data_IF_446947964770
#
_entry.id   IF_446947964770
#
_cell.length_a   1.000
_cell.length_b   1.000
_cell.length_c   1.000
_cell.angle_alpha   90.00
_cell.angle_beta   90.00
_cell.angle_gamma   90.00
#
_symmetry.space_group_name_H-M   'P 1'
#
loop_
_entity.id
_entity.type
_entity.pdbx_description
1 polymer ?
#
# COMPACT_ATOMS: atom_id res chain seq x y z
N UNK A 1 7.67 -10.53 18.09
CA UNK A 1 7.97 -9.10 18.91
C UNK A 1 6.54 -7.75 18.44
N UNK A 2 5.99 -8.10 17.48
CA UNK A 2 4.94 -7.52 17.02
C UNK A 2 3.73 -7.99 17.75
N UNK A 3 3.57 -9.69 18.09
CA UNK A 3 2.51 -9.67 18.80
C UNK A 3 2.34 -8.97 20.24
N UNK A 4 3.41 -8.16 20.84
CA UNK A 4 3.17 -7.39 21.84
C UNK A 4 2.45 -6.50 21.89
N UNK A 5 2.72 -5.65 20.50
CA UNK A 5 2.37 -4.38 20.35
C UNK A 5 0.92 -4.54 20.03
N UNK A 6 0.31 -5.74 18.97
CA UNK A 6 -0.80 -6.38 18.84
C UNK A 6 -2.23 -6.91 19.76
N UNK A 7 -1.16 -6.88 21.19
CA UNK A 7 -1.79 -7.28 22.47
C UNK A 7 -3.59 -6.42 22.37
N UNK A 8 -3.29 -5.34 22.51
CA UNK A 8 -4.42 -4.68 22.91
C UNK A 8 -5.28 -4.41 22.06
N UNK A 9 -5.42 -4.79 20.63
CA UNK A 9 -6.10 -4.81 19.32
C UNK A 9 -6.31 -6.04 18.49
N UNK A 10 -5.76 -7.27 19.47
CA UNK A 10 -5.69 -8.71 18.81
C UNK A 10 -7.05 -8.77 18.38
N UNK A 11 -8.01 -9.15 18.76
CA UNK A 11 -9.06 -9.21 18.69
C UNK A 11 -9.99 -8.19 17.14
N UNK A 12 -9.66 -7.41 17.54
CA UNK A 12 -10.21 -6.42 16.67
C UNK A 12 -9.33 -6.24 15.12
N UNK A 13 -7.99 -6.97 15.54
CA UNK A 13 -7.82 -6.99 14.02
C UNK A 13 -8.36 -8.51 13.47
N UNK A 14 -8.74 -9.75 14.57
CA UNK A 14 -9.38 -10.44 13.51
C UNK A 14 -10.63 -10.45 13.11
N UNK A 15 -11.26 -9.25 13.58
CA UNK A 15 -12.29 -8.27 12.73
C UNK A 15 -12.00 -7.61 11.23
N UNK A 16 -11.03 -7.06 11.66
CA UNK A 16 -10.67 -6.90 10.02
C UNK A 16 -10.41 -8.06 9.20
N UNK A 17 -9.88 -8.45 9.56
CA UNK A 17 -9.28 -10.18 8.98
C UNK A 17 -10.98 -10.85 8.26
N UNK A 18 -11.99 -10.92 8.80
CA UNK A 18 -13.17 -11.19 8.55
C UNK A 18 -13.95 -10.27 7.94
N UNK A 19 -13.65 -8.95 7.97
CA UNK A 19 -14.42 -7.59 7.12
C UNK A 19 -13.66 -8.25 5.78
N UNK A 20 -12.19 -8.00 5.90
CA UNK A 20 -11.68 -8.27 4.43
C UNK A 20 -11.95 -9.90 4.05
N UNK A 21 -12.04 -10.41 4.56
CA UNK A 21 -13.26 -12.42 4.05
C UNK A 21 -14.30 -11.73 3.23
N UNK A 22 -15.37 -10.60 3.87
CA UNK A 22 -16.60 -10.40 3.93
C UNK A 22 -16.40 -9.59 1.95
N UNK A 23 -15.42 -8.85 2.10
CA UNK A 23 -15.60 -8.30 0.75
C UNK A 23 -15.14 -8.93 -0.61
N UNK A 24 -14.81 -10.08 -0.34
CA UNK A 24 -13.99 -11.58 -1.31
C UNK A 24 -15.36 -12.18 -1.42
N UNK A 25 -16.29 -12.01 -0.77
CA UNK A 25 -17.86 -12.76 -1.25
C UNK A 25 -18.71 -11.91 -2.36
N UNK A 26 -18.17 -10.74 -2.74
CA UNK A 26 -18.51 -10.05 -3.38
C UNK A 26 -20.19 -9.39 -3.51
N UNK A 27 -20.34 -8.27 -3.10
CA UNK A 27 -21.83 -8.30 -3.29
C UNK A 27 -22.16 -7.29 -4.75
N UNK A 28 -23.47 -7.58 -5.32
CA UNK A 28 -23.71 -7.40 -6.54
C UNK A 28 -25.28 -6.74 -6.77
N UNK A 29 -25.51 -6.52 -5.15
CA UNK A 29 -26.90 -5.99 -4.81
C UNK A 29 -27.35 -4.74 -5.54
N UNK A 30 -26.15 -3.41 -6.00
CA UNK A 30 -26.12 -2.39 -6.39
C UNK A 30 -26.29 -2.56 -7.84
N UNK A 31 -25.72 -3.47 -8.58
CA UNK A 31 -26.00 -3.62 -9.98
C UNK A 31 -27.34 -4.13 -10.54
N UNK A 32 -27.52 -3.65 -12.32
CA UNK A 32 -28.64 -4.51 -12.72
C UNK A 32 -28.83 -5.97 -12.42
N UNK A 33 -29.76 -6.33 -12.49
CA UNK A 33 -29.99 -7.54 -11.97
C UNK A 33 -29.45 -8.78 -13.24
N UNK A 34 -29.51 -8.50 -14.35
CA UNK A 34 -28.84 -9.29 -15.25
C UNK A 34 -27.11 -9.43 -15.02
N UNK A 35 -26.82 -8.37 -14.93
CA UNK A 35 -24.99 -8.32 -14.42
C UNK A 35 -24.69 -8.88 -13.39
N UNK A 36 -25.36 -8.55 -12.23
CA UNK A 36 -25.38 -9.40 -11.23
C UNK A 36 -25.12 -10.59 -11.13
N UNK A 37 -26.32 -11.31 -12.00
CA UNK A 37 -26.42 -13.05 -12.12
C UNK A 37 -24.86 -13.07 -12.92
N UNK A 38 -25.15 -12.33 -13.98
CA UNK A 38 -23.66 -12.94 -14.67
C UNK A 38 -22.27 -13.36 -14.25
N UNK A 39 -22.03 -11.97 -12.77
CA UNK A 39 -20.91 -12.03 -12.17
C UNK A 39 -21.33 -12.83 -11.08
N UNK A 40 -21.75 -13.52 -10.23
CA UNK A 40 -22.29 -14.41 -9.73
C UNK A 40 -21.71 -15.96 -9.97
N UNK A 41 -22.36 -15.95 -11.10
CA UNK A 41 -22.33 -17.29 -11.97
C UNK A 41 -21.24 -17.67 -12.36
N UNK A 42 -20.34 -16.35 -13.19
CA UNK A 42 -19.00 -17.44 -13.30
C UNK A 42 -18.02 -17.21 -12.51
N UNK A 43 -18.11 -16.69 -11.03
CA UNK A 43 -17.50 -16.86 -10.01
C UNK A 43 -16.39 -16.62 -10.14
N UNK A 44 -16.06 -15.67 -11.30
CA UNK A 44 -14.43 -15.17 -11.50
C UNK A 44 -13.96 -13.92 -10.47
N UNK A 45 -14.74 -13.10 -10.21
CA UNK A 45 -14.89 -11.87 -9.29
C UNK A 45 -14.44 -12.24 -8.31
N UNK A 46 -15.01 -13.28 -7.50
CA UNK A 46 -14.71 -13.54 -5.89
C UNK A 46 -13.66 -14.65 -6.00
N UNK A 47 -13.14 -15.40 -7.00
CA UNK A 47 -11.98 -15.94 -7.11
C UNK A 47 -10.73 -14.91 -6.93
N UNK A 48 -10.55 -13.67 -7.88
CA UNK A 48 -9.55 -12.74 -8.24
C UNK A 48 -9.40 -11.97 -6.58
N UNK A 49 -10.81 -11.67 -6.01
CA UNK A 49 -10.92 -10.83 -4.42
C UNK A 49 -10.34 -11.87 -3.55
N UNK A 50 -10.80 -13.22 -3.21
CA UNK A 50 -9.99 -14.39 -2.79
C UNK A 50 -8.89 -14.47 -2.95
N UNK A 51 -8.15 -14.31 -3.95
CA UNK A 51 -6.81 -14.67 -4.26
C UNK A 51 -5.48 -13.65 -3.77
N UNK A 52 -6.59 -12.35 -4.07
CA UNK A 52 -5.60 -10.90 -3.77
C UNK A 52 -5.68 -10.64 -2.12
N UNK A 53 -6.42 -10.70 -1.40
CA UNK A 53 -7.02 -10.75 -0.10
C UNK A 53 -6.42 -11.54 0.88
N UNK A 54 -6.55 -13.18 0.69
CA UNK A 54 -5.45 -14.10 1.34
C UNK A 54 -4.52 -14.06 0.97
N UNK A 55 -3.60 -12.83 0.81
CA UNK A 55 -2.15 -12.58 0.76
C UNK A 55 -1.08 -13.03 1.66
N UNK A 56 -2.00 -12.82 3.08
CA UNK A 56 -0.85 -12.79 3.99
C UNK A 56 -0.78 -10.94 4.54
N UNK A 57 0.04 -10.96 5.48
CA UNK A 57 0.73 -9.82 5.85
C UNK A 57 0.63 -9.41 7.42
N UNK A 58 1.70 -8.32 7.53
CA UNK A 58 1.82 -8.65 9.08
C UNK A 58 0.64 -7.06 9.57
N UNK A 59 -0.09 -6.65 8.52
CA UNK A 59 -2.02 -5.91 8.41
C UNK A 59 -0.66 -4.51 9.66
N UNK A 60 0.34 -4.27 9.26
CA UNK A 60 0.88 -2.77 10.18
C UNK A 60 -0.18 -1.83 10.14
N UNK A 61 -0.81 -1.63 9.14
CA UNK A 61 -1.81 -0.50 8.47
C UNK A 61 -3.23 -0.36 9.33
N UNK A 62 -3.93 -1.43 9.13
CA UNK A 62 -4.37 -1.71 10.21
C UNK A 62 -4.61 -1.99 11.72
N UNK A 63 -3.77 -2.34 12.03
CA UNK A 63 -3.03 -1.89 13.26
C UNK A 63 -2.58 -0.71 14.07
N UNK A 64 -2.09 0.03 12.81
CA UNK A 64 -1.71 1.29 13.26
C UNK A 64 -3.05 2.20 13.52
N UNK A 65 -4.06 1.98 12.41
CA UNK A 65 -5.46 3.19 12.54
C UNK A 65 -6.02 2.42 13.79
N UNK A 66 -5.69 1.22 13.92
CA UNK A 66 -6.87 0.61 15.38
C UNK A 66 -6.29 0.98 16.90
N UNK A 67 -4.92 1.11 16.46
CA UNK A 67 -4.05 1.61 17.79
C UNK A 67 -3.65 3.15 17.88
N UNK A 68 -3.95 4.36 16.66
CA UNK A 68 -4.33 5.42 17.10
C UNK A 68 -5.79 5.79 17.86
N UNK A 69 -6.69 5.32 17.76
CA UNK A 69 -8.12 5.01 18.03
C UNK A 69 -7.74 5.01 19.34
N UNK A 70 -7.03 3.80 20.14
CA UNK A 70 -6.91 3.61 21.38
C UNK A 70 -6.41 5.04 22.40
N UNK A 71 -5.69 5.87 21.80
CA UNK A 71 -5.83 7.00 22.49
C UNK A 71 -6.97 7.99 22.76
N UNK A 72 -7.98 7.81 22.32
CA UNK A 72 -9.30 8.48 22.31
C UNK A 72 -10.56 7.63 22.43
N UNK A 73 -11.71 7.96 22.09
CA UNK A 73 -12.39 7.72 21.71
C UNK A 73 -12.86 6.43 20.88
N UNK A 74 -12.82 5.45 21.60
CA UNK A 74 -12.46 4.20 20.71
C UNK A 74 -13.88 3.23 20.15
N UNK A 75 -14.07 3.30 19.42
CA UNK A 75 -15.62 3.24 18.55
C UNK A 75 -14.89 1.93 17.46
N UNK A 76 -15.86 1.03 17.08
CA UNK A 76 -15.06 0.09 16.35
C UNK A 76 -15.71 0.18 15.00
N UNK A 77 -17.51 1.55 15.66
CA UNK A 77 -18.33 1.22 13.95
C UNK A 77 -17.64 2.05 13.10
N UNK A 78 -17.00 2.99 13.22
CA UNK A 78 -15.95 4.00 12.30
C UNK A 78 -14.50 3.15 12.52
N UNK A 79 -13.84 2.75 13.38
CA UNK A 79 -12.38 2.40 12.88
C UNK A 79 -12.16 0.77 12.32
N UNK A 80 -13.12 0.26 12.55
CA UNK A 80 -12.94 -1.00 12.03
C UNK A 80 -13.12 -1.24 10.23
N UNK A 81 -14.24 -0.29 9.60
CA UNK A 81 -14.14 -0.53 8.24
C UNK A 81 -13.15 0.57 7.66
N UNK A 82 -12.42 1.88 8.15
CA UNK A 82 -11.43 2.45 8.44
C UNK A 82 -10.33 1.49 7.91
N UNK A 83 -9.72 0.50 9.28
CA UNK A 83 -8.89 -0.21 9.49
C UNK A 83 -8.80 -1.19 8.22
N UNK A 84 -10.28 -1.66 7.79
CA UNK A 84 -10.30 -2.64 6.67
C UNK A 84 -9.95 -1.66 4.93
N UNK A 85 -10.26 -0.18 5.33
CA UNK A 85 -10.19 0.10 3.90
C UNK A 85 -8.87 0.37 3.52
N UNK A 86 -7.98 0.84 4.86
CA UNK A 86 -6.46 1.30 4.72
C UNK A 86 -5.68 0.19 3.71
N UNK A 87 -6.29 -1.03 4.33
CA UNK A 87 -5.49 -2.31 3.80
C UNK A 87 -6.08 -3.07 2.64
N UNK A 88 -7.18 -2.52 2.47
CA UNK A 88 -7.80 -2.97 0.99
C UNK A 88 -6.95 -1.83 -0.06
N UNK A 89 -7.32 -0.90 0.52
CA UNK A 89 -6.35 0.23 -0.94
C UNK A 89 -4.83 -0.07 -0.88
N UNK A 90 -3.88 -0.34 0.27
CA UNK A 90 -2.65 -0.95 0.44
C UNK A 90 -2.74 -2.07 -0.82
N UNK A 91 -3.62 -3.05 -0.78
CA UNK A 91 -3.66 -3.96 -1.26
C UNK A 91 -3.92 -4.21 -3.16
N UNK A 92 -5.08 -2.89 -3.53
CA UNK A 92 -4.89 -2.46 -4.88
C UNK A 92 -3.56 -1.71 -5.40
N UNK A 93 -2.98 -0.94 -4.37
CA UNK A 93 -1.71 -0.35 -4.51
C UNK A 93 -0.71 -1.54 -5.58
N UNK A 94 -1.01 -2.63 -4.27
CA UNK A 94 0.47 -3.97 -4.63
C UNK A 94 -0.23 -4.71 -6.21
N UNK A 95 -1.69 -4.44 -6.25
CA UNK A 95 -1.87 -5.34 -7.38
C UNK A 95 -1.14 -4.51 -8.72
N UNK A 96 -1.71 -3.62 -8.84
CA UNK A 96 -0.87 -2.26 -9.79
C UNK A 96 -0.24 -2.12 -10.16
N UNK A 97 0.81 -2.32 -8.95
CA UNK A 97 1.85 -2.22 -9.35
C UNK A 97 2.94 -3.44 -9.44
N UNK A 98 2.32 -4.30 -9.51
CA UNK A 98 2.88 -5.77 -9.91
C UNK A 98 2.42 -5.90 -10.92
N UNK A 99 1.37 -5.51 -11.81
CA UNK A 99 1.22 -5.16 -13.19
C UNK A 99 2.07 -4.45 -13.93
N UNK A 100 2.27 -3.21 -13.61
CA UNK A 100 2.77 -2.62 -14.08
C UNK A 100 4.45 -2.68 -14.05
N UNK A 101 5.00 -3.07 -13.02
CA UNK A 101 6.44 -3.94 -13.12
C UNK A 101 6.47 -4.92 -13.80
N UNK A 102 5.71 -5.53 -14.33
CA UNK A 102 5.21 -6.90 -14.91
C UNK A 102 6.10 -7.99 -13.66
N UNK A 103 5.93 -7.81 -13.02
CA UNK A 103 5.97 -8.67 -11.44
C UNK A 103 5.61 -10.03 -11.55
N UNK A 104 6.22 -11.51 -11.46
CA UNK A 104 5.77 -12.63 -11.70
C UNK A 104 5.12 -13.20 -10.11
N UNK A 105 6.20 -12.89 -9.44
CA UNK A 105 5.72 -13.28 -8.11
C UNK A 105 5.96 -12.48 -6.72
N UNK A 106 4.74 -12.49 -6.32
CA UNK A 106 4.74 -11.42 -4.93
C UNK A 106 4.54 -12.01 -3.67
N UNK A 107 6.16 -12.18 -2.45
CA UNK A 107 5.08 -12.93 -1.16
C UNK A 107 5.57 -14.75 -1.50
N UNK A 108 6.16 -15.11 -2.20
CA UNK A 108 6.18 -16.42 -3.08
C UNK A 108 4.96 -17.38 -3.62
N UNK A 109 4.51 -16.24 -4.19
CA UNK A 109 2.94 -16.53 -5.27
C UNK A 109 3.13 -15.83 -5.93
N UNK A 110 2.46 -16.20 -7.13
CA UNK A 110 2.59 -15.67 -8.46
C UNK A 110 1.35 -14.42 -8.03
N UNK A 111 1.78 -13.45 -9.72
CA UNK A 111 0.82 -12.40 -9.23
C UNK A 111 -0.48 -12.52 -10.30
N UNK A 112 -1.39 -11.45 -9.53
CA UNK A 112 -2.57 -11.27 -10.32
C UNK A 112 -2.54 -11.37 -11.90
N UNK A 113 -1.71 -10.80 -12.40
CA UNK A 113 -1.08 -10.58 -13.61
C UNK A 113 -0.56 -11.69 -14.42
N UNK A 114 0.39 -12.57 -13.81
CA UNK A 114 0.89 -14.02 -13.90
C UNK A 114 -0.31 -14.86 -14.05
N UNK A 115 -1.18 -15.20 -12.91
CA UNK A 115 -2.44 -15.96 -12.87
C UNK A 115 -3.48 -15.94 -13.84
N UNK A 116 -3.48 -14.75 -14.34
CA UNK A 116 -4.90 -14.14 -15.65
C UNK A 116 -4.38 -13.30 -16.38
N UNK A 117 -4.31 -12.37 -16.67
CA UNK A 117 -3.51 -11.29 -17.22
C UNK A 117 -3.34 -9.39 -16.39
N UNK A 118 -2.66 -8.92 -17.32
CA UNK A 118 -2.28 -7.27 -16.56
C UNK A 118 -3.81 -6.72 -16.68
N UNK A 119 -4.81 -6.72 -17.55
CA UNK A 119 -6.49 -6.12 -17.99
C UNK A 119 -6.86 -6.52 -16.48
N UNK A 120 -6.84 -7.83 -16.06
CA UNK A 120 -7.92 -7.93 -14.68
C UNK A 120 -7.09 -7.59 -13.71
N UNK A 121 -5.52 -7.56 -13.44
CA UNK A 121 -5.07 -6.79 -12.57
C UNK A 121 -5.59 -5.59 -12.61
N UNK A 122 -5.55 -4.75 -13.25
CA UNK A 122 -6.02 -3.37 -13.19
C UNK A 122 -7.17 -3.31 -13.01
N UNK A 123 -8.16 -3.86 -13.64
CA UNK A 123 -9.87 -3.72 -12.91
C UNK A 123 -10.14 -4.52 -11.76
N UNK A 124 -9.28 -5.26 -11.32
CA UNK A 124 -9.80 -5.86 -10.10
C UNK A 124 -8.70 -5.04 -8.88
N UNK A 125 -7.85 -4.28 -9.36
CA UNK A 125 -7.38 -2.53 -8.63
C UNK A 125 -8.42 -1.72 -8.59
N UNK A 126 -8.96 -1.52 -9.48
CA UNK A 126 -9.95 -0.47 -9.54
C UNK A 126 -11.14 -0.73 -8.89
N UNK A 127 -11.74 -1.69 -8.53
CA UNK A 127 -12.46 -2.73 -7.61
C UNK A 127 -12.47 -2.65 -6.39
N UNK A 128 -11.12 -2.90 -5.94
CA UNK A 128 -10.53 -2.59 -4.59
C UNK A 128 -10.16 -1.41 -4.24
N UNK A 129 -10.00 -0.49 -5.04
CA UNK A 129 -9.79 1.24 -4.76
C UNK A 129 -11.37 1.48 -4.39
N UNK A 130 -12.67 1.18 -5.38
CA UNK A 130 -13.84 1.90 -5.25
C UNK A 130 -14.35 1.26 -3.96
N UNK A 131 -14.21 -0.36 -3.55
CA UNK A 131 -14.42 -0.72 -2.21
C UNK A 131 -14.23 -0.08 -1.19
N UNK A 132 -12.35 0.05 -1.20
CA UNK A 132 -12.16 0.95 -0.16
C UNK A 132 -12.94 2.19 -0.06
N UNK A 133 -13.10 2.80 -0.87
CA UNK A 133 -13.66 3.97 -0.71
C UNK A 133 -15.47 4.28 -0.39
N UNK A 134 -15.69 3.01 -0.69
CA UNK A 134 -17.36 2.55 0.10
C UNK A 134 -16.91 2.11 1.50
N UNK A 135 -16.05 1.04 1.92
CA UNK A 135 -16.05 1.24 3.44
C UNK A 135 -15.52 2.45 4.50
N UNK A 136 -14.71 3.55 3.60
CA UNK A 136 -14.45 4.65 3.97
C UNK A 136 -15.67 5.84 4.34
N UNK A 137 -16.76 5.96 3.29
CA UNK A 137 -18.18 5.83 3.34
C UNK A 137 -18.57 5.55 4.09
N UNK A 138 -18.53 4.29 4.97
CA UNK A 138 -19.94 4.43 5.86
C UNK A 138 -19.34 4.70 7.15
N UNK A 139 -17.69 5.23 7.26
CA UNK A 139 -17.46 5.94 8.45
C UNK A 139 -18.40 7.27 8.54
N UNK A 140 -19.39 7.62 7.87
CA UNK A 140 -19.97 9.17 7.52
C UNK A 140 -19.15 10.11 8.48
N UNK A 141 -17.90 10.10 8.18
CA UNK A 141 -17.10 11.19 8.53
C UNK A 141 -16.18 11.64 7.56
N UNK A 142 -16.78 12.80 6.82
CA UNK A 142 -16.31 13.89 5.97
C UNK A 142 -15.36 14.57 5.63
N UNK A 143 -14.31 14.55 6.59
CA UNK A 143 -12.81 14.49 6.89
C UNK A 143 -12.04 13.00 6.30
N UNK A 144 -12.37 12.41 7.05
CA UNK A 144 -11.88 10.61 6.37
C UNK A 144 -12.08 10.22 5.53
N UNK A 145 -13.20 10.60 4.46
CA UNK A 145 -13.39 10.38 3.28
C UNK A 145 -12.52 11.21 2.16
N UNK A 146 -12.46 12.89 2.57
CA UNK A 146 -10.88 13.54 1.81
C UNK A 146 -10.03 13.04 2.11
N UNK A 147 -9.59 12.57 3.40
CA UNK A 147 -7.74 12.39 3.92
C UNK A 147 -7.54 11.00 2.45
N UNK A 148 -8.88 10.03 2.94
CA UNK A 148 -8.69 8.86 1.67
C UNK A 148 -8.57 8.92 0.25
N UNK A 149 -9.71 10.29 -0.10
CA UNK A 149 -9.31 10.56 -1.85
C UNK A 149 -7.96 11.30 -2.12
N UNK A 150 -7.82 12.13 -0.76
CA UNK A 150 -6.58 13.46 -1.12
C UNK A 150 -4.76 12.09 -0.81
N UNK A 151 -4.98 10.78 0.39
CA UNK A 151 -4.09 9.83 0.17
C UNK A 151 -3.92 9.27 -1.24
N UNK A 152 -4.66 8.62 -2.07
CA UNK A 152 -4.96 8.00 -2.95
C UNK A 152 -4.10 9.01 -4.32
N UNK A 153 -5.03 9.63 -4.31
CA UNK A 153 -4.23 11.03 -5.10
C UNK A 153 -2.98 11.26 -5.10
N UNK A 154 -2.12 11.03 -3.24
CA UNK A 154 -1.23 11.36 -3.59
C UNK A 154 -0.17 10.23 -3.74
N UNK A 155 -0.76 8.93 -3.70
CA UNK A 155 0.30 7.91 -4.22
C UNK A 155 0.18 7.65 -6.12
N UNK A 156 -0.68 7.85 -6.31
CA UNK A 156 -1.12 7.98 -7.62
C UNK A 156 -0.43 8.91 -8.75
N UNK A 157 -0.17 10.08 -7.75
CA UNK A 157 0.76 10.66 -8.45
C UNK A 157 2.04 10.98 -8.24
N UNK A 158 2.61 10.35 -7.26
CA UNK A 158 4.15 9.63 -6.64
C UNK A 158 4.43 8.44 -7.89
N UNK A 159 3.56 7.22 -8.31
CA UNK A 159 3.82 6.43 -8.87
C UNK A 159 4.12 7.01 -10.63
N UNK A 160 3.39 7.86 -11.06
CA UNK A 160 3.13 8.60 -12.34
C UNK A 160 4.70 9.43 -12.64
N UNK A 161 5.19 10.24 -11.19
CA UNK A 161 6.04 11.21 -11.48
C UNK A 161 7.20 10.17 -11.25
N UNK A 162 7.23 8.88 -10.44
CA UNK A 162 8.58 8.21 -10.84
C UNK A 162 8.49 7.28 -12.44
N UNK A 163 7.84 7.26 -12.77
CA UNK A 163 7.36 6.18 -14.30
C UNK A 163 8.13 7.42 -15.40
N UNK A 164 8.15 8.64 -15.29
CA UNK A 164 8.52 9.77 -15.78
C UNK A 164 10.01 9.92 -15.59
N UNK A 165 10.82 9.70 -14.25
CA UNK A 165 11.73 9.83 -14.02
C UNK A 165 12.60 8.51 -13.80
N UNK A 166 12.07 7.64 -14.16
CA UNK A 166 12.91 6.23 -14.23
C UNK A 166 14.40 6.31 -14.84
N UNK A 167 15.23 5.74 -14.61
CA UNK A 167 16.96 5.57 -15.46
C UNK A 167 17.43 7.51 -15.27
N UNK A 168 16.90 8.10 -14.50
CA UNK A 168 17.49 9.19 -14.53
C UNK A 168 18.21 9.59 -13.50
N UNK A 169 19.67 9.85 -13.56
CA UNK A 169 21.07 10.50 -12.69
C UNK A 169 20.57 11.37 -11.95
N UNK A 170 19.87 12.34 -12.47
CA UNK A 170 19.73 14.00 -11.79
C UNK A 170 18.99 14.08 -10.81
N UNK A 171 18.20 12.76 -10.18
CA UNK A 171 17.32 12.67 -8.99
C UNK A 171 18.58 13.40 -7.97
N UNK A 172 17.59 13.91 -7.01
CA UNK A 172 18.01 14.20 -5.87
C UNK A 172 17.48 13.65 -4.57
N UNK A 173 18.61 13.96 -3.31
CA UNK A 173 17.88 13.07 -1.83
C UNK A 173 16.41 13.99 -1.66
N UNK A 174 16.00 14.85 -2.35
CA UNK A 174 14.98 15.76 -2.06
C UNK A 174 13.34 15.13 -3.00
N UNK A 175 14.03 14.40 -4.08
CA UNK A 175 13.13 13.58 -4.88
C UNK A 175 13.07 11.85 -4.59
N UNK A 176 14.23 11.32 -3.93
CA UNK A 176 14.11 10.12 -3.41
C UNK A 176 12.94 10.90 -1.85
N UNK A 177 12.92 11.21 -1.29
CA UNK A 177 12.19 11.70 0.56
C UNK A 177 10.58 11.65 -0.86
N UNK A 178 10.48 12.62 -1.71
CA UNK A 178 8.80 13.13 -1.88
C UNK A 178 8.63 11.55 -2.45
N UNK A 179 9.12 11.01 -3.12
CA UNK A 179 8.57 9.77 -3.58
C UNK A 179 8.56 8.42 -2.59
N UNK A 180 9.24 8.31 -1.63
CA UNK A 180 9.04 7.60 -0.59
C UNK A 180 7.78 8.06 0.11
N UNK A 181 7.24 9.18 0.36
CA UNK A 181 6.80 10.30 1.47
C UNK A 181 4.88 9.66 0.82
N UNK A 182 5.11 10.05 -0.99
CA UNK A 182 3.95 9.58 -1.76
C UNK A 182 3.56 7.83 -1.95
N UNK A 183 4.52 7.45 -2.01
CA UNK A 183 4.42 5.79 -2.45
C UNK A 183 3.80 5.05 -1.28
N UNK A 184 4.60 5.28 0.13
CA UNK A 184 4.34 4.56 1.39
C UNK A 184 4.23 4.70 2.34
N UNK A 185 4.74 6.01 2.88
CA UNK A 185 4.84 7.32 3.82
C UNK A 185 3.42 7.61 3.94
N UNK A 186 2.45 8.17 2.82
CA UNK A 186 1.04 8.65 2.78
C UNK A 186 -0.17 7.82 3.42
N UNK A 187 0.53 6.56 3.28
CA UNK A 187 -0.62 5.63 3.62
C UNK A 187 -0.66 4.80 5.31
N UNK A 188 0.64 5.38 5.31
CA UNK A 188 1.25 4.81 7.05
C UNK A 188 0.17 6.36 7.73
N UNK A 189 0.78 7.48 6.81
CA UNK A 189 0.06 8.78 7.65
C UNK A 189 -1.76 8.76 7.78
N UNK A 190 -2.10 8.60 6.32
CA UNK A 190 -3.46 8.19 6.32
C UNK A 190 -4.16 7.18 7.65
N UNK A 191 -3.52 5.95 7.94
CA UNK A 191 -4.02 5.04 8.73
C UNK A 191 -3.82 5.88 10.26
N UNK A 192 -2.74 6.28 10.17
CA UNK A 192 -2.37 6.86 12.26
C UNK A 192 -3.72 8.23 12.12
N UNK A 193 -3.34 9.28 11.16
CA UNK A 193 -4.44 10.34 11.00
C UNK A 193 -5.84 9.83 11.00
N UNK A 194 -6.35 9.09 10.28
CA UNK A 194 -8.30 8.65 9.99
C UNK A 194 -8.13 7.87 11.45
N UNK A 195 -7.35 7.06 11.83
CA UNK A 195 -7.85 6.45 13.55
C UNK A 195 -8.11 7.51 14.82
N UNK A 196 -6.96 8.82 14.58
CA UNK A 196 -7.33 9.78 15.67
C UNK A 196 -8.65 10.41 15.26
N UNK A 197 -8.68 10.88 13.86
CA UNK A 197 -9.75 11.98 13.44
C UNK A 197 -11.38 10.66 14.06
N UNK A 198 -11.09 9.81 13.32
CA UNK A 198 -12.28 8.91 14.21
C UNK A 198 -13.17 8.28 15.58
N UNK A 199 -11.41 8.78 16.38
CA UNK A 199 -11.97 8.63 17.56
C UNK A 199 -11.67 10.51 17.95
N UNK A 200 -12.02 10.96 17.83
CA UNK A 200 -12.96 12.48 18.06
C UNK A 200 -11.56 12.64 19.12
N UNK A 201 -9.89 12.58 18.46
CA UNK A 201 -9.18 13.38 18.70
C UNK A 201 -8.88 14.70 18.51
N UNK A 202 -8.76 15.96 19.16
CA UNK A 202 -8.07 17.41 19.23
C UNK A 202 -7.61 16.84 17.79
N UNK A 203 -7.15 18.43 16.82
CA UNK A 203 -6.39 18.71 15.70
C UNK A 203 -5.28 18.85 16.00
N UNK A 204 -4.56 18.92 16.92
CA UNK A 204 -3.27 19.16 17.63
C UNK A 204 -2.87 17.61 17.63
N UNK A 205 -3.37 16.64 18.65
CA UNK A 205 -3.63 15.13 18.49
C UNK A 205 -3.30 14.34 17.30
N UNK A 206 -4.52 14.65 16.23
CA UNK A 206 -4.52 13.93 15.09
C UNK A 206 -3.40 15.04 14.06
N UNK A 207 -3.05 15.63 14.29
CA UNK A 207 -1.69 16.24 13.70
C UNK A 207 -0.29 15.32 13.84
N UNK A 208 -0.01 15.30 15.00
CA UNK A 208 1.21 14.42 15.79
C UNK A 208 1.36 13.02 14.82
N UNK A 209 -0.15 12.33 15.55
CA UNK A 209 -0.11 11.33 14.53
C UNK A 209 -0.30 10.83 13.24
N UNK A 210 -0.72 11.75 12.55
CA UNK A 210 -0.10 12.34 10.78
C UNK A 210 1.51 12.22 10.58
N UNK A 211 2.11 13.23 11.37
CA UNK A 211 3.67 13.39 11.50
C UNK A 211 4.29 11.96 11.97
N UNK A 212 3.77 11.04 12.99
CA UNK A 212 4.20 9.60 13.55
C UNK A 212 4.37 9.27 12.30
N UNK A 213 2.96 9.00 11.81
CA UNK A 213 2.99 7.74 10.75
C UNK A 213 3.63 8.12 8.98
N UNK A 214 3.57 9.30 8.74
CA UNK A 214 4.97 9.48 7.93
C UNK A 214 5.86 9.63 8.12
N UNK A 215 6.16 9.90 9.40
CA UNK A 215 8.06 9.41 9.60
C UNK A 215 8.25 7.99 10.35
N UNK A 216 7.21 6.83 10.10
CA UNK A 216 7.39 6.00 10.55
C UNK A 216 7.03 4.84 9.01
N UNK A 217 6.52 5.20 8.11
CA UNK A 217 6.46 4.67 6.85
C UNK A 217 7.94 5.49 6.23
N UNK A 218 8.66 6.48 6.41
CA UNK A 218 9.86 6.80 5.85
C UNK A 218 11.04 5.81 5.93
N UNK A 219 11.08 5.92 7.72
CA UNK A 219 11.74 5.10 7.89
C UNK A 219 11.48 3.80 7.22
N UNK A 220 10.17 3.05 7.30
CA UNK A 220 9.74 1.99 6.97
C UNK A 220 10.52 1.24 5.44
N UNK A 221 10.36 2.61 4.45
CA UNK A 221 10.93 2.22 3.27
C UNK A 221 12.32 2.83 3.15
N UNK A 222 13.04 3.52 3.49
CA UNK A 222 14.53 3.30 3.86
C UNK A 222 15.12 1.83 4.47
N UNK A 223 14.41 1.17 5.38
CA UNK A 223 15.19 -0.17 5.71
C UNK A 223 14.44 -0.79 4.44
N UNK A 224 13.56 -0.83 4.07
CA UNK A 224 13.24 -1.77 2.42
C UNK A 224 14.20 -1.73 1.62
N UNK A 225 14.53 -0.22 1.14
CA UNK A 225 15.57 0.13 0.46
C UNK A 225 17.08 -0.62 0.68
N UNK A 226 17.54 -0.55 1.95
CA UNK A 226 18.52 -1.39 2.07
C UNK A 226 18.48 -2.35 2.02
N UNK A 227 17.18 -3.17 2.25
CA UNK A 227 17.42 -5.06 2.14
C UNK A 227 17.34 -5.03 1.09
N UNK A 228 16.43 -4.26 -0.06
CA UNK A 228 16.95 -4.91 -1.60
C UNK A 228 18.11 -4.78 -1.90
N UNK A 229 18.85 -4.63 -1.42
CA UNK A 229 20.80 -5.06 -1.75
C UNK A 229 21.30 -5.18 -0.93
N UNK A 230 20.69 -5.80 0.58
CA UNK A 230 21.93 -6.74 1.65
C UNK A 230 20.56 -7.95 1.64
N UNK A 231 19.68 -7.92 1.85
CA UNK A 231 18.51 -9.38 1.76
C UNK A 231 18.76 -10.32 0.48
N UNK A 232 18.69 -11.21 1.18
CA UNK A 232 18.86 -12.91 0.16
C UNK A 232 17.84 -12.60 -0.44
N UNK A 233 17.37 -13.37 -1.90
CA UNK A 233 16.48 -13.81 -2.58
C UNK A 233 15.70 -14.57 -1.88
N UNK A 234 15.57 -15.22 -0.86
CA UNK A 234 14.71 -15.88 -0.39
C UNK A 234 13.59 -15.49 0.50
N UNK A 235 14.32 -14.44 1.44
CA UNK A 235 13.80 -13.07 1.97
C UNK A 235 13.30 -11.95 1.50
N UNK A 236 13.73 -11.57 0.44
CA UNK A 236 12.60 -10.55 -0.61
C UNK A 236 11.82 -11.30 -1.34
N UNK A 237 11.99 -12.17 -1.94
CA UNK A 237 11.20 -12.71 -2.93
C UNK A 237 11.59 -12.37 -4.48
N UNK A 238 12.11 -11.67 -4.29
CA UNK A 238 12.99 -10.97 -5.76
C UNK A 238 14.10 -10.86 -5.27
N UNK A 239 15.24 -10.54 -6.99
CA UNK A 239 16.39 -10.95 -6.96
C UNK A 239 17.06 -9.71 -6.52
N UNK A 240 18.61 -9.29 -5.73
CA UNK A 240 18.74 -8.32 -5.11
C UNK A 240 19.09 -6.82 -6.13
N UNK A 241 18.79 -5.82 -5.76
CA UNK A 241 18.84 -4.57 -6.81
C UNK A 241 17.81 -4.25 -7.48
N UNK A 242 16.92 -5.00 -7.70
CA UNK A 242 15.34 -5.37 -8.25
C UNK A 242 15.13 -3.50 -8.78
N UNK A 243 15.36 -2.87 -7.61
CA UNK A 243 14.28 -1.47 -7.85
C UNK A 243 15.57 -0.69 -8.86
N UNK A 244 17.32 -0.92 -8.18
CA UNK A 244 18.25 -0.46 -9.34
C UNK A 244 18.00 -1.00 -10.82
N UNK A 245 17.87 -2.23 -10.98
CA UNK A 245 17.79 -2.82 -12.50
C UNK A 245 16.46 -1.95 -13.13
N UNK A 246 14.98 -1.69 -12.56
CA UNK A 246 14.05 -1.34 -13.13
C UNK A 246 14.30 0.41 -13.30
N UNK A 247 15.32 0.91 -12.92
CA UNK A 247 15.62 2.07 -13.06
C UNK A 247 15.56 3.50 -12.01
N UNK A 248 14.56 2.84 -10.82
CA UNK A 248 14.83 3.48 -9.80
C UNK A 248 16.18 3.89 -8.33
N UNK A 249 16.60 5.24 -8.33
CA UNK A 249 17.42 5.61 -7.88
C UNK A 249 17.32 5.33 -6.39
N UNK A 250 17.57 4.81 -5.37
CA UNK A 250 17.01 4.96 -3.99
C UNK A 250 18.25 5.17 -3.33
N UNK A 251 18.28 5.48 -1.91
CA UNK A 251 19.22 6.09 -1.47
C UNK A 251 20.49 5.47 -0.87
N UNK A 252 20.57 4.27 -0.87
CA UNK A 252 22.01 3.41 -0.77
C UNK A 252 22.75 3.53 -2.29
N UNK A 253 22.12 3.48 -3.29
CA UNK A 253 22.66 3.51 -4.77
C UNK A 253 22.96 5.06 -5.07
N UNK A 254 22.18 6.47 -4.55
CA UNK A 254 22.38 7.72 -4.20
C UNK A 254 23.40 8.24 -3.39
N UNK A 255 23.91 7.29 -2.29
CA UNK A 255 24.78 7.17 -1.57
C UNK A 255 26.33 6.91 -2.42
N UNK A 256 25.75 5.41 -2.75
CA UNK A 256 27.29 5.65 -3.61
C UNK A 256 27.76 6.38 -5.31
N UNK A 257 26.50 6.66 -5.52
CA UNK A 257 27.02 8.10 -6.38
C UNK A 257 27.71 8.93 -6.00
N UNK A 258 27.35 9.35 -4.73
CA UNK A 258 28.10 10.86 -4.77
C UNK A 258 29.57 10.31 -3.93
N UNK A 259 29.77 9.14 -3.22
CA UNK A 259 30.85 8.72 -3.06
C UNK A 259 32.00 8.12 -3.59
N UNK A 260 31.38 7.91 -5.05
CA UNK A 260 32.31 7.41 -5.75
C UNK A 260 31.51 8.18 -7.65
N UNK A 261 31.92 9.21 -7.77
CA UNK A 261 31.35 10.47 -8.97
C UNK A 261 31.87 10.16 -9.79
N UNK A 262 33.06 9.12 -10.62
CA UNK A 262 33.88 9.22 -11.92
C UNK A 262 33.17 7.37 -12.06
N UNK A 263 33.96 6.58 -11.21
CA UNK A 263 34.00 4.71 -11.73
C UNK A 263 32.79 4.49 -10.83
N UNK A 264 31.58 4.00 -11.35
CA UNK A 264 30.54 3.56 -10.58
C UNK A 264 29.83 2.97 -11.68
N UNK A 265 29.10 1.27 -11.10
CA UNK A 265 28.48 0.74 -12.28
C UNK A 265 27.34 1.37 -12.00
N UNK A 266 26.73 1.60 -11.20
CA UNK A 266 25.18 2.38 -11.30
C UNK A 266 24.85 3.08 -12.36
N UNK A 267 26.21 3.97 -12.48
CA UNK A 267 26.14 5.23 -14.00
C UNK A 267 26.31 4.38 -15.44
N UNK A 268 27.22 3.18 -15.34
CA UNK A 268 27.02 2.23 -15.84
C UNK A 268 25.53 1.89 -16.79
N UNK A 269 25.43 0.98 -15.45
CA UNK A 269 23.69 0.53 -15.47
C UNK A 269 22.76 1.55 -16.64
N UNK A 270 22.80 2.74 -15.75
CA UNK A 270 21.89 3.95 -16.34
C UNK A 270 22.09 3.99 -17.72
N UNK A 271 23.33 4.18 -17.68
CA UNK A 271 23.75 4.55 -19.44
C UNK A 271 23.50 4.03 -20.44
N UNK A 272 23.64 2.33 -19.93
CA UNK A 272 23.53 1.29 -21.08
C UNK A 272 22.53 0.37 -20.66
N UNK A 273 21.09 0.82 -21.35
CA UNK A 273 20.15 0.20 -20.99
C UNK A 273 19.79 -1.34 -21.90
N UNK A 274 20.94 -2.18 -22.35
CA UNK A 274 21.20 -3.12 -22.83
C UNK A 274 20.91 -4.07 -21.40
#
# INVERSE_FOLDING_TARGET
>A
RLSKIYEPIQQDLAKVEDMMKSVSQADFSWLPKQLAHDLRNSGKLAELLTYSLKGGGKRIRPALTLLSGKFYNYDLDYLLPMATAVEIMHTATLVHDDAIDNSLVRRGRPTINRVWDDDKAILLGDYLFAKAGELTATTQNLQAIKLFSQTLMTITGGELAQSFSAFNLEQTRQHYLHRIISKTASLFSLATESGAILSQASGKSAKALKEYGCNLGIAFQIVDDIMDFIGTEEEMGKPAGSDLAQGTLTLPAMLLLERYPEDNSVKELFQNRD
#
